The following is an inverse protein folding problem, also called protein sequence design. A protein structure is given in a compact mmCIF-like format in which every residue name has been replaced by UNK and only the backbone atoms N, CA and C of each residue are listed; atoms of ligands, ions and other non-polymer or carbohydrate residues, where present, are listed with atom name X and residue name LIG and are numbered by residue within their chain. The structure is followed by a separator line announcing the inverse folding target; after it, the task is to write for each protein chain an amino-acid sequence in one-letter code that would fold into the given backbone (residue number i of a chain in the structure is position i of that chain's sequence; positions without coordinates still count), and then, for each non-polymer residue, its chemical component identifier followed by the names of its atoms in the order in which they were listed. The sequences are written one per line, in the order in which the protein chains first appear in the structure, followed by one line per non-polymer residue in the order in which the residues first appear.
data_IF_489606797774
#
_entry.id   IF_489606797774
#
_cell.length_a   1.000
_cell.length_b   1.000
_cell.length_c   1.000
_cell.angle_alpha   90.00
_cell.angle_beta   90.00
_cell.angle_gamma   90.00
#
_symmetry.space_group_name_H-M   'P 1'
#
loop_
_entity.id
_entity.type
_entity.pdbx_description
1 polymer ?
#
# COMPACT_ATOMS: atom_id res chain seq x y z
N UNK A 1 13.13 9.82 17.22
CA UNK A 1 12.42 9.57 16.14
C UNK A 1 13.12 10.82 15.01
N UNK A 2 12.97 9.47 13.81
CA UNK A 2 13.53 10.70 12.60
C UNK A 2 12.31 11.50 12.26
N UNK A 3 13.14 12.70 11.81
CA UNK A 3 12.06 13.93 11.42
C UNK A 3 11.04 13.67 10.55
N UNK A 4 9.82 14.44 10.29
CA UNK A 4 8.67 13.91 10.17
C UNK A 4 8.67 13.72 8.24
N UNK A 5 9.56 15.04 7.85
CA UNK A 5 10.03 15.40 6.61
C UNK A 5 10.83 14.13 6.19
N UNK A 6 11.70 13.26 6.78
CA UNK A 6 12.72 12.56 6.76
C UNK A 6 12.34 11.47 6.10
N UNK A 7 11.34 10.60 7.29
CA UNK A 7 10.74 9.54 7.17
C UNK A 7 9.45 9.63 5.77
N UNK A 8 9.21 11.09 5.66
CA UNK A 8 7.40 10.96 4.53
C UNK A 8 8.76 11.17 3.41
N UNK A 9 9.77 11.70 3.17
CA UNK A 9 10.76 11.84 1.83
C UNK A 9 11.18 10.07 1.76
N UNK A 10 11.52 9.30 2.30
CA UNK A 10 11.98 8.00 2.62
C UNK A 10 10.78 6.94 2.07
N UNK A 11 9.55 7.41 2.59
CA UNK A 11 8.19 6.37 1.55
C UNK A 11 7.90 6.94 0.21
N UNK A 12 8.43 8.33 -0.09
CA UNK A 12 8.09 8.81 -1.17
C UNK A 12 9.07 8.41 -2.28
N UNK A 13 9.97 8.28 -1.86
CA UNK A 13 11.06 7.61 -2.49
C UNK A 13 11.26 6.26 -2.66
N UNK A 14 10.92 5.17 -2.20
CA UNK A 14 10.78 3.98 -2.00
C UNK A 14 8.90 3.83 -2.89
N UNK A 15 8.28 4.08 -2.99
CA UNK A 15 6.98 4.54 -3.74
C UNK A 15 7.33 4.75 -4.84
N UNK A 16 7.48 5.72 -5.60
CA UNK A 16 8.40 6.07 -6.60
C UNK A 16 9.21 5.07 -7.24
N UNK A 17 10.21 4.44 -6.25
CA UNK A 17 11.04 3.76 -7.12
C UNK A 17 10.91 2.17 -7.10
N UNK A 18 9.95 1.63 -6.30
CA UNK A 18 9.18 0.43 -6.65
C UNK A 18 7.83 0.65 -7.69
N UNK A 19 7.27 1.96 -7.43
CA UNK A 19 6.19 1.88 -8.40
C UNK A 19 6.37 1.89 -9.86
N UNK A 20 7.79 2.55 -10.11
CA UNK A 20 8.37 2.70 -11.67
C UNK A 20 8.68 0.93 -11.98
N UNK A 21 8.95 0.21 -11.14
CA UNK A 21 9.69 -1.02 -11.36
C UNK A 21 8.33 -1.88 -11.73
N UNK A 22 7.89 -1.94 -10.79
CA UNK A 22 6.27 -2.79 -10.89
C UNK A 22 5.53 -1.96 -12.81
N UNK A 23 5.60 -0.89 -12.76
CA UNK A 23 4.82 -0.28 -13.86
C UNK A 23 5.41 -0.44 -15.20
N UNK A 24 6.90 -0.23 -15.22
CA UNK A 24 7.66 -1.29 -15.97
C UNK A 24 7.86 -2.82 -16.68
N UNK A 25 6.79 -3.62 -15.65
CA UNK A 25 7.12 -4.77 -15.73
C UNK A 25 5.28 -5.64 -15.72
N UNK A 26 4.35 -4.52 -15.81
CA UNK A 26 2.93 -4.64 -16.64
C UNK A 26 3.01 -4.76 -18.33
N UNK A 27 2.43 -5.76 -18.21
CA UNK A 27 1.94 -6.51 -19.88
C UNK A 27 0.67 -5.56 -20.68
N UNK A 28 0.67 -5.29 -21.66
CA UNK A 28 -0.36 -4.49 -21.92
C UNK A 28 -0.38 -5.59 -23.34
N UNK A 29 -2.32 -5.93 -23.39
CA UNK A 29 -2.82 -7.28 -24.21
C UNK A 29 -2.71 -6.07 -25.29
N UNK A 30 -2.54 -6.73 -26.50
CA UNK A 30 -2.80 -6.75 -27.56
C UNK A 30 -4.40 -6.75 -28.12
N UNK A 31 -5.16 -5.86 -28.40
CA UNK A 31 -6.75 -5.94 -28.58
C UNK A 31 -7.34 -5.44 -27.53
N UNK A 32 -8.67 -5.72 -27.66
CA UNK A 32 -10.12 -5.17 -26.62
C UNK A 32 -10.30 -6.08 -25.80
N UNK A 33 -10.32 -7.53 -26.46
CA UNK A 33 -10.25 -8.61 -25.00
C UNK A 33 -9.62 -8.68 -24.22
N UNK A 34 -7.85 -8.85 -24.59
CA UNK A 34 -7.31 -8.80 -23.25
C UNK A 34 -7.67 -7.86 -21.83
N UNK A 35 -8.14 -6.70 -22.26
CA UNK A 35 -8.61 -5.50 -21.32
C UNK A 35 -9.89 -5.79 -20.33
N UNK A 36 -10.80 -6.98 -21.04
CA UNK A 36 -11.84 -7.36 -19.79
C UNK A 36 -10.93 -8.80 -19.05
N UNK A 37 -10.14 -9.30 -19.43
CA UNK A 37 -9.23 -10.34 -18.56
C UNK A 37 -8.87 -9.66 -17.33
N UNK A 38 -9.43 -10.67 -16.20
CA UNK A 38 -9.13 -10.58 -14.49
C UNK A 38 -7.32 -10.62 -15.11
N UNK A 39 -6.84 -11.62 -15.02
CA UNK A 39 -5.21 -11.19 -15.15
C UNK A 39 -4.63 -9.98 -15.66
N UNK A 40 -5.29 -9.06 -16.27
CA UNK A 40 -4.57 -8.09 -16.31
C UNK A 40 -5.11 -6.80 -15.71
N UNK A 41 -5.78 -7.18 -14.98
CA UNK A 41 -6.43 -5.83 -13.55
C UNK A 41 -5.06 -6.59 -12.47
N UNK A 42 -5.06 -8.02 -12.20
CA UNK A 42 -4.34 -8.46 -10.86
C UNK A 42 -2.76 -8.26 -10.73
N UNK A 43 -2.15 -7.08 -12.03
CA UNK A 43 -0.63 -6.82 -12.41
C UNK A 43 -0.63 -5.88 -11.52
N UNK A 44 -1.49 -4.81 -11.13
CA UNK A 44 -1.80 -3.44 -10.66
C UNK A 44 -1.81 -3.80 -9.41
N UNK A 45 -1.84 -4.20 -8.25
CA UNK A 45 -2.04 -4.92 -6.89
C UNK A 45 -0.46 -4.31 -6.47
N UNK A 46 0.76 -4.54 -6.80
CA UNK A 46 1.81 -4.01 -6.71
C UNK A 46 2.24 -2.56 -6.39
N UNK A 47 1.03 -2.11 -7.68
CA UNK A 47 0.85 -1.12 -8.19
C UNK A 47 -0.04 0.26 -7.00
N UNK A 48 -0.99 -0.21 -6.49
CA UNK A 48 -2.24 0.46 -5.79
C UNK A 48 -1.17 0.40 -4.31
N UNK A 49 -0.30 -0.66 -4.24
CA UNK A 49 0.56 -0.19 -2.70
C UNK A 49 1.06 0.74 -2.87
N UNK A 50 2.35 1.06 -3.98
CA UNK A 50 2.99 1.72 -4.64
C UNK A 50 1.89 3.60 -4.31
N UNK A 51 0.81 3.39 -4.70
CA UNK A 51 -0.11 4.63 -4.73
C UNK A 51 -0.40 5.02 -3.32
N UNK A 52 -0.51 3.54 -2.10
CA UNK A 52 -1.09 3.89 -1.15
C UNK A 52 0.02 4.59 -0.36
N UNK A 53 1.68 4.23 -0.48
CA UNK A 53 2.35 4.68 0.28
C UNK A 53 3.10 6.13 0.01
N UNK A 54 2.83 6.32 -1.50
CA UNK A 54 2.70 7.41 -1.83
C UNK A 54 1.97 8.34 -1.55
N UNK A 55 1.22 8.36 -1.11
CA UNK A 55 -0.27 9.04 -0.81
C UNK A 55 0.23 9.23 0.75
N UNK A 56 0.48 8.30 1.34
CA UNK A 56 0.87 8.25 2.50
C UNK A 56 2.01 9.01 3.14
N UNK A 57 3.48 8.98 2.18
CA UNK A 57 4.70 9.62 2.28
C UNK A 57 3.83 11.29 2.49
N UNK A 58 3.63 11.44 1.07
CA UNK A 58 3.01 13.08 0.95
C UNK A 58 2.25 13.57 2.15
N UNK A 59 0.65 12.77 2.46
CA UNK A 59 0.37 13.73 3.48
C UNK A 59 0.75 13.83 4.63
N UNK A 60 1.95 13.16 5.04
CA UNK A 60 3.00 13.37 5.78
C UNK A 60 4.14 14.05 5.90
N UNK A 61 4.55 14.13 4.78
CA UNK A 61 5.32 15.14 4.44
C UNK A 61 4.72 16.65 4.98
N UNK A 62 3.49 16.85 3.96
CA UNK A 62 2.90 18.05 4.36
C UNK A 62 2.38 18.42 5.96
N UNK A 63 2.06 17.46 6.32
CA UNK A 63 1.55 16.78 7.57
C UNK A 63 -0.04 17.49 8.15
N UNK A 64 -0.36 16.76 7.04
CA UNK A 64 -2.01 17.07 6.77
C UNK A 64 -2.63 16.22 7.72
N UNK A 65 -3.69 16.05 8.03
CA UNK A 65 -4.83 15.12 9.56
C UNK A 65 -5.31 13.90 8.87
N UNK A 66 -5.08 13.62 7.35
CA UNK A 66 -5.52 12.38 6.73
C UNK A 66 -4.05 11.31 6.84
N UNK A 67 -2.91 12.30 7.06
CA UNK A 67 -1.77 11.30 7.50
C UNK A 67 -2.09 9.89 8.45
N UNK A 68 -2.34 9.87 9.43
CA UNK A 68 -2.52 8.99 10.27
C UNK A 68 -3.27 7.80 9.53
N UNK A 69 -4.34 8.25 9.09
CA UNK A 69 -5.46 7.34 7.91
C UNK A 69 -4.84 6.47 7.24
N UNK A 70 -3.95 7.32 6.21
CA UNK A 70 -3.30 6.78 4.60
C UNK A 70 -2.08 6.25 5.18
N UNK A 71 -1.38 5.99 6.20
CA UNK A 71 -0.66 5.43 6.59
C UNK A 71 -1.21 4.02 7.60
N UNK A 72 -2.59 4.09 8.12
CA UNK A 72 -2.81 2.91 8.24
C UNK A 72 -3.81 2.30 7.52
N UNK A 73 -3.86 2.50 6.47
CA UNK A 73 -4.70 2.44 4.77
C UNK A 73 -3.86 1.08 4.16
N UNK A 74 -2.40 2.02 3.94
CA UNK A 74 -0.90 1.25 3.29
C UNK A 74 -0.66 0.43 4.46
N UNK A 75 -0.64 0.38 5.25
CA UNK A 75 0.11 -0.75 6.65
C UNK A 75 -0.83 -1.88 6.39
N UNK A 76 -2.02 -1.49 6.60
CA UNK A 76 -2.84 -2.86 6.93
C UNK A 76 -3.04 -3.58 5.14
N UNK A 77 -2.90 -2.68 4.24
CA UNK A 77 -3.07 -3.83 2.96
C UNK A 77 -1.62 -4.41 2.93
N UNK A 78 -0.86 -3.93 3.15
CA UNK A 78 0.79 -4.85 2.88
C UNK A 78 0.71 -5.94 4.07
N UNK A 79 -0.11 -5.78 5.24
CA UNK A 79 -0.41 -6.74 6.29
C UNK A 79 -1.41 -7.79 5.71
N UNK A 80 -2.17 -7.92 4.93
CA UNK A 80 -3.35 -8.25 4.26
C UNK A 80 -2.79 -8.94 3.25
N UNK A 81 -1.92 -8.50 2.11
CA UNK A 81 -0.79 -9.25 1.22
C UNK A 81 -0.78 -10.20 1.79
N UNK A 82 0.86 -10.30 2.46
CA UNK A 82 1.34 -10.90 3.33
C UNK A 82 0.59 -12.13 4.03
N UNK A 83 -0.50 -11.85 4.85
CA UNK A 83 -1.84 -12.53 5.34
C UNK A 83 -2.32 -13.76 4.18
N UNK A 84 -2.91 -13.25 3.87
CA UNK A 84 -3.63 -13.74 2.33
C UNK A 84 -2.52 -14.77 1.34
N UNK A 85 -1.46 -14.11 1.30
CA UNK A 85 -0.37 -15.34 0.21
C UNK A 85 -0.05 -16.70 0.97
N UNK A 86 0.46 -15.87 3.09
CA UNK A 86 0.74 -17.01 3.83
C UNK A 86 -0.43 -18.16 3.62
N UNK A 87 -1.64 -17.67 3.58
CA UNK A 87 -2.66 -19.02 4.06
C UNK A 87 -3.16 -19.38 2.63
N UNK A 88 -2.31 -19.42 1.51
CA UNK A 88 -2.67 -19.34 0.08
C UNK A 88 -3.80 -18.75 -0.50
N UNK A 89 -4.80 -18.18 0.10
CA UNK A 89 -5.65 -17.79 -0.66
C UNK A 89 -5.43 -16.42 -2.26
N UNK A 90 -3.89 -15.79 -1.69
CA UNK A 90 -4.19 -14.80 -3.18
C UNK A 90 -2.24 -15.11 -3.07
N UNK A 91 -2.08 -15.98 -4.15
CA UNK A 91 -0.64 -15.79 -4.67
C UNK A 91 -0.16 -14.71 -5.53
N UNK A 92 1.19 -14.10 -4.88
CA UNK A 92 2.04 -12.64 -4.58
C UNK A 92 2.20 -12.61 -5.70
N UNK A 93 2.14 -11.51 -6.51
CA UNK A 93 3.25 -11.37 -7.60
C UNK A 93 4.13 -10.73 -7.35
N UNK A 94 4.73 -10.04 -5.95
CA UNK A 94 5.26 -9.34 -5.81
C UNK A 94 6.63 -9.93 -5.19
N UNK A 95 7.55 -9.42 -5.88
CA UNK A 95 9.37 -10.23 -5.74
C UNK A 95 9.32 -9.98 -4.28
N UNK A 96 10.54 -10.82 -3.78
CA UNK A 96 10.49 -10.87 -2.27
C UNK A 96 11.16 -10.07 -1.45
N UNK A 97 11.83 -9.56 -2.44
CA UNK A 97 12.55 -8.01 -1.93
C UNK A 97 11.60 -6.73 -2.02
N UNK A 98 10.84 -6.66 -2.43
CA UNK A 98 9.62 -5.69 -2.23
C UNK A 98 9.28 -5.87 -1.33
N UNK A 99 8.77 -7.10 -1.00
CA UNK A 99 7.54 -7.10 -0.18
C UNK A 99 8.18 -6.90 1.18
N UNK A 100 9.82 -7.71 1.44
CA UNK A 100 10.43 -7.05 2.49
C UNK A 100 10.46 -5.55 2.90
N UNK A 101 10.76 -4.65 1.87
CA UNK A 101 11.00 -3.35 1.76
C UNK A 101 9.51 -2.77 2.39
N UNK A 102 8.33 -3.02 1.78
CA UNK A 102 7.20 -2.81 1.80
C UNK A 102 6.64 -3.21 3.42
N UNK A 103 6.73 -4.08 4.15
CA UNK A 103 6.62 -5.29 5.18
C UNK A 103 7.14 -3.96 6.06
N UNK A 104 8.37 -3.78 5.96
CA UNK A 104 9.20 -2.96 6.76
C UNK A 104 8.88 -1.43 7.11
N UNK A 105 8.03 -0.93 5.95
CA UNK A 105 7.70 0.13 5.76
C UNK A 105 5.72 0.36 6.65
N UNK A 106 5.41 -0.97 6.20
CA UNK A 106 4.10 -0.93 6.71
C UNK A 106 3.88 -1.11 8.27
N UNK A 107 5.30 -1.65 8.82
CA UNK A 107 5.53 -1.52 10.18
C UNK A 107 5.61 -0.61 10.85
N UNK A 108 6.43 0.47 10.11
CA UNK A 108 6.69 1.84 10.29
C UNK A 108 5.47 2.89 10.10
N UNK A 109 4.57 2.64 9.39
CA UNK A 109 3.54 3.40 9.02
C UNK A 109 2.48 2.78 9.97
N UNK A 110 2.42 2.05 10.33
CA UNK A 110 1.46 1.48 11.41
C UNK A 110 2.02 1.93 12.90
N UNK A 111 2.93 1.96 13.18
CA UNK A 111 3.19 2.28 14.49
C UNK A 111 3.17 3.79 14.66
N UNK A 112 3.51 4.51 13.17
CA UNK A 112 3.16 6.01 13.59
C UNK A 112 1.65 6.46 13.53
N UNK A 113 0.46 5.63 12.73
CA UNK A 113 -0.41 6.18 12.90
C UNK A 113 -1.13 6.01 14.17
N UNK A 114 -1.15 4.53 15.32
CA UNK A 114 -1.46 4.50 16.32
C UNK A 114 -0.94 5.30 17.37
N UNK A 115 0.49 5.71 17.38
CA UNK A 115 0.83 6.24 18.28
C UNK A 115 0.90 7.71 18.11
N UNK A 116 0.11 8.69 16.79
CA UNK A 116 0.23 9.83 16.43
C UNK A 116 1.56 10.21 16.75
N UNK A 117 2.64 9.66 16.32
CA UNK A 117 4.11 10.55 16.81
C UNK A 117 4.38 11.70 16.80
N UNK A 118 3.74 12.38 15.52
CA UNK A 118 3.90 13.69 14.90
C UNK A 118 2.67 14.61 15.44
N UNK A 119 1.83 14.41 16.37
CA UNK A 119 1.04 14.98 16.73
C UNK A 119 -0.07 15.90 15.55
N UNK A 120 -0.14 14.90 14.82
CA UNK A 120 -1.05 15.52 13.33
C UNK A 120 -2.67 15.18 13.48
N UNK A 121 -3.05 14.33 14.73
CA UNK A 121 -4.17 13.93 15.26
C UNK A 121 -4.16 12.05 15.28
N UNK A 122 -4.74 11.64 16.52
CA UNK A 122 -4.90 10.38 16.72
C UNK A 122 -5.78 9.98 15.71
N UNK A 123 -5.45 8.56 14.86
CA UNK A 123 -6.58 7.80 14.10
C UNK A 123 -8.20 7.29 15.09
N UNK A 124 -8.85 7.80 14.52
CA UNK A 124 -10.15 7.29 15.35
C UNK A 124 -10.29 5.87 15.09
N UNK A 125 -10.76 5.29 16.10
CA UNK A 125 -11.31 3.86 15.84
C UNK A 125 -12.22 3.65 14.73
N UNK A 126 -13.06 4.67 14.02
CA UNK A 126 -13.83 4.39 12.90
C UNK A 126 -12.60 4.82 11.75
N UNK A 127 -11.80 5.44 12.06
CA UNK A 127 -10.55 5.85 10.99
C UNK A 127 -10.05 4.66 10.60
N UNK A 128 -9.48 3.86 11.99
CA UNK A 128 -8.61 2.43 11.97
C UNK A 128 -9.64 1.28 11.10
N UNK A 129 -10.65 1.44 11.71
CA UNK A 129 -11.36 0.10 10.93
C UNK A 129 -11.75 0.64 9.47
N UNK A 130 -12.03 1.59 9.26
CA UNK A 130 -11.92 2.03 7.75
C UNK A 130 -10.57 2.26 7.06
N UNK A 131 -9.57 2.25 7.95
CA UNK A 131 -8.55 1.81 6.85
C UNK A 131 -8.07 0.32 6.57
N UNK A 132 -8.43 -0.40 8.24
CA UNK A 132 -8.76 -1.87 7.91
C UNK A 132 -9.24 -2.61 6.39
N UNK A 133 -10.48 -2.13 6.61
CA UNK A 133 -11.39 -2.45 5.81
C UNK A 133 -11.24 -2.08 4.45
N UNK A 134 -10.93 -0.78 4.20
CA UNK A 134 -10.70 -0.67 2.94
C UNK A 134 -8.96 -1.06 2.29
N UNK A 135 -8.07 -1.29 2.92
CA UNK A 135 -6.68 -1.65 2.92
C UNK A 135 -7.09 -3.75 2.43
N UNK A 136 -7.83 -3.75 3.11
CA UNK A 136 -8.04 -5.34 2.84
C UNK A 136 -9.12 -5.26 1.53
N UNK A 137 -9.94 -4.30 1.12
CA UNK A 137 -10.99 -4.70 -0.15
C UNK A 137 -10.06 -4.15 -0.85
N UNK A 138 -9.27 -3.24 -1.14
CA UNK A 138 -7.53 -3.05 -1.95
C UNK A 138 -7.39 -4.18 -2.44
N UNK A 139 -6.68 -4.90 -1.84
CA UNK A 139 -5.90 -6.11 -1.84
C UNK A 139 -7.07 -7.33 -2.37
N UNK A 140 -8.23 -7.02 -1.89
CA UNK A 140 -9.30 -8.46 -2.42
C UNK A 140 -9.60 -8.03 -4.23
N UNK A 141 -9.67 -6.92 -4.04
CA UNK A 141 -10.08 -6.14 -5.45
C UNK A 141 -9.24 -6.41 -6.56
N UNK A 142 -7.68 -5.92 -5.85
CA UNK A 142 -6.59 -6.46 -7.22
C UNK A 142 -6.07 -7.76 -7.46
N UNK A 143 -6.37 -9.09 -6.11
CA UNK A 143 -5.88 -10.78 -6.25
C UNK A 143 -6.94 -11.22 -6.58
N UNK A 144 -8.36 -11.16 -6.48
CA UNK A 144 -9.55 -12.24 -6.09
C UNK A 144 -10.90 -11.81 -6.41
N UNK A 145 -11.69 -10.68 -6.52
CA UNK A 145 -12.28 -10.10 -7.47
C UNK A 145 -12.92 -10.39 -8.28
N UNK A 146 -11.79 -10.14 -9.74
CA UNK A 146 -12.04 -10.23 -10.91
C UNK A 146 -11.65 -12.02 -11.19
N UNK A 147 -11.00 -12.87 -10.13
CA UNK A 147 -11.00 -14.35 -10.61
C UNK A 147 -12.17 -14.81 -11.36
#
# INVERSE_FOLDING_TARGET
MLSRKVVATVFIVIALGLGGVFFAATTYPVGLSGYFQPEYYTQFGPLAICVELLLAGGYLYFGHRKANFTLALFGFTVVAEVFFNLIGLSPTTIPLYARLILLACSAVSLRLAFTNAYRLGRISALGAMGSFILGNLVELFFNDLFV
#
